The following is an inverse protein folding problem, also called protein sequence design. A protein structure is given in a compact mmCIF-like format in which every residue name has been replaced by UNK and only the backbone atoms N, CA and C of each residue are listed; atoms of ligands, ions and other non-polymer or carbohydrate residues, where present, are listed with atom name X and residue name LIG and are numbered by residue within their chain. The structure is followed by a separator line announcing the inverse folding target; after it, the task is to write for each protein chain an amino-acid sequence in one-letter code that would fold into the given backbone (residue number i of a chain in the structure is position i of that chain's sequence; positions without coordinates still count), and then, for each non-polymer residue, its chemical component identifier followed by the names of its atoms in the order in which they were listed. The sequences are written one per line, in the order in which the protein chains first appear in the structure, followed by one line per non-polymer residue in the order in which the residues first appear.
data_IF_636068748774
#
_entry.id   IF_636068748774
#
_cell.length_a   1.000
_cell.length_b   1.000
_cell.length_c   1.000
_cell.angle_alpha   90.00
_cell.angle_beta   90.00
_cell.angle_gamma   90.00
#
_symmetry.space_group_name_H-M   'P 1'
#
loop_
_entity.id
_entity.type
_entity.pdbx_description
1 polymer ?
#
# COMPACT_ATOMS: atom_id res chain seq x y z
N UNK A 1 -21.77 59.32 -2.30
CA UNK A 1 -21.87 58.46 -3.28
C UNK A 1 -20.98 57.69 -3.97
N UNK A 2 -19.54 58.02 -3.41
CA UNK A 2 -18.60 56.77 -3.27
C UNK A 2 -18.22 56.06 -2.72
N UNK A 3 -19.05 55.38 -1.22
CA UNK A 3 -18.56 54.57 -0.21
C UNK A 3 -19.54 53.22 -0.64
N UNK A 4 -19.86 52.67 -0.91
CA UNK A 4 -21.02 52.16 -1.67
C UNK A 4 -20.70 51.06 -2.84
N UNK A 5 -19.54 51.45 -3.74
CA UNK A 5 -19.14 50.49 -4.90
C UNK A 5 -18.01 49.98 -4.22
N UNK A 6 -17.72 50.25 -3.54
CA UNK A 6 -16.68 48.93 -2.88
C UNK A 6 -16.37 48.08 -2.11
N UNK A 7 -17.70 47.88 -1.81
CA UNK A 7 -18.41 46.67 -0.86
C UNK A 7 -19.04 45.76 -1.70
N UNK A 8 -19.40 46.13 -2.98
CA UNK A 8 -20.31 45.11 -4.06
C UNK A 8 -18.80 44.33 -4.80
N UNK A 9 -17.89 44.61 -4.72
CA UNK A 9 -16.62 44.16 -5.58
C UNK A 9 -15.67 43.09 -5.13
N UNK A 10 -16.45 42.51 -3.53
CA UNK A 10 -15.69 41.58 -2.73
C UNK A 10 -16.30 40.56 -2.21
N UNK A 11 -17.37 40.58 -3.02
CA UNK A 11 -18.21 39.07 -3.01
C UNK A 11 -18.64 38.44 -4.24
N UNK A 12 -17.61 38.44 -5.28
CA UNK A 12 -18.23 37.58 -6.28
C UNK A 12 -17.43 36.16 -5.53
N UNK A 13 -18.38 35.01 -5.89
CA UNK A 13 -16.98 33.45 -5.28
C UNK A 13 -16.57 33.30 -6.86
N UNK A 14 -15.56 33.71 -6.81
CA UNK A 14 -14.62 33.00 -7.66
C UNK A 14 -14.73 31.32 -7.40
N UNK A 15 -15.25 30.84 -8.21
CA UNK A 15 -15.48 29.39 -8.22
C UNK A 15 -14.10 29.35 -9.37
N UNK A 16 -13.12 29.52 -8.28
CA UNK A 16 -12.02 28.59 -9.46
C UNK A 16 -13.01 27.35 -9.11
N UNK A 17 -13.00 26.73 -10.63
CA UNK A 17 -12.69 25.05 -10.45
C UNK A 17 -11.72 25.13 -10.29
N UNK A 18 -11.32 24.49 -9.09
CA UNK A 18 -9.80 24.30 -8.65
C UNK A 18 -10.10 22.51 -8.71
N UNK A 19 -9.39 21.98 -9.21
CA UNK A 19 -9.32 20.46 -9.46
C UNK A 19 -9.82 20.14 -7.57
N UNK A 20 -9.75 18.85 -7.41
CA UNK A 20 -9.87 18.15 -6.08
C UNK A 20 -8.54 17.42 -6.15
N UNK A 21 -7.46 18.12 -5.04
CA UNK A 21 -6.56 17.07 -4.64
C UNK A 21 -6.63 16.33 -3.92
N UNK A 22 -6.54 14.81 -4.38
CA UNK A 22 -6.49 13.69 -3.41
C UNK A 22 -5.19 12.99 -3.02
N UNK A 23 -4.96 13.05 -1.66
CA UNK A 23 -3.75 12.66 -1.53
C UNK A 23 -3.31 10.96 -1.95
N UNK A 24 -2.74 10.23 -2.15
CA UNK A 24 -3.05 8.92 -2.61
C UNK A 24 -1.84 8.03 -1.25
N UNK A 25 -2.82 7.16 -0.59
CA UNK A 25 -2.20 6.24 0.22
C UNK A 25 -1.75 5.08 -0.64
N UNK A 26 -0.50 4.19 0.51
CA UNK A 26 -0.28 2.96 -0.15
C UNK A 26 -1.29 1.85 -0.25
N UNK A 27 -1.16 1.16 -1.39
CA UNK A 27 -2.44 0.10 -1.35
C UNK A 27 -2.30 -0.88 -0.44
N UNK A 28 -3.42 -1.19 0.49
CA UNK A 28 -2.86 -2.37 1.35
C UNK A 28 -3.49 -3.71 0.53
N UNK A 29 -2.68 -4.65 1.46
CA UNK A 29 -2.72 -6.15 0.79
C UNK A 29 -4.10 -6.81 0.79
N UNK A 30 -5.34 -6.62 1.14
CA UNK A 30 -6.90 -6.34 1.34
C UNK A 30 -7.39 -5.95 0.33
N UNK A 31 -7.12 -5.04 -0.45
CA UNK A 31 -7.41 -3.89 -1.59
C UNK A 31 -6.55 -4.53 -2.79
N UNK A 32 -5.34 -4.87 -3.15
CA UNK A 32 -4.67 -5.41 -4.11
C UNK A 32 -5.19 -7.00 -3.83
N UNK A 33 -5.98 -7.73 -2.94
CA UNK A 33 -6.28 -9.01 -2.98
C UNK A 33 -7.94 -9.11 -3.09
N UNK A 34 -8.33 -8.33 -2.83
CA UNK A 34 -9.92 -7.99 -3.07
C UNK A 34 -10.10 -8.90 -4.71
N UNK A 35 -11.14 -9.63 -4.07
CA UNK A 35 -11.80 -10.95 -5.29
C UNK A 35 -12.33 -10.74 -6.35
N UNK A 36 -13.00 -9.54 -6.00
CA UNK A 36 -14.63 -8.73 -6.78
C UNK A 36 -13.87 -8.16 -7.95
N UNK A 37 -13.17 -8.65 -8.47
CA UNK A 37 -12.24 -8.92 -10.22
C UNK A 37 -13.57 -8.42 -11.22
N UNK A 38 -14.32 -10.28 -10.75
CA UNK A 38 -15.72 -9.97 -11.73
C UNK A 38 -16.95 -9.63 -11.86
N UNK A 39 -16.65 -8.25 -10.67
CA UNK A 39 -17.70 -7.32 -10.25
C UNK A 39 -16.91 -5.96 -10.47
N UNK A 40 -16.54 -6.16 -11.31
CA UNK A 40 -15.56 -4.55 -11.62
C UNK A 40 -14.94 -4.57 -13.04
N UNK A 41 -15.45 -3.11 -13.47
CA UNK A 41 -15.20 -3.01 -14.98
C UNK A 41 -13.81 -2.49 -15.02
N UNK A 42 -12.71 -2.51 -15.38
CA UNK A 42 -11.51 -1.94 -15.00
C UNK A 42 -11.21 -1.30 -16.81
N UNK A 43 -10.72 -0.12 -16.86
CA UNK A 43 -9.58 0.53 -17.89
C UNK A 43 -8.33 0.79 -17.38
N UNK A 44 -7.45 1.07 -18.10
CA UNK A 44 -6.06 1.13 -18.05
C UNK A 44 -5.66 1.95 -18.95
N UNK A 45 -4.27 2.94 -18.32
CA UNK A 45 -3.80 3.81 -18.99
C UNK A 45 -2.42 3.58 -18.88
N UNK A 46 -1.33 3.61 -19.64
CA UNK A 46 -0.17 3.89 -19.76
C UNK A 46 0.33 5.57 -19.95
N UNK A 47 0.70 5.99 -18.77
CA UNK A 47 1.43 7.38 -19.18
C UNK A 47 3.23 7.42 -19.25
N UNK A 48 3.87 7.56 -19.89
CA UNK A 48 5.25 7.85 -19.77
C UNK A 48 5.82 9.41 -20.03
N UNK A 49 6.75 9.71 -18.49
CA UNK A 49 6.45 11.74 -18.92
C UNK A 49 7.33 11.77 -17.49
N UNK A 50 7.72 12.41 -17.04
CA UNK A 50 7.75 13.73 -16.06
C UNK A 50 6.95 14.72 -15.25
N UNK A 51 7.09 14.52 -14.04
CA UNK A 51 6.22 14.88 -13.17
C UNK A 51 6.05 14.76 -11.99
N UNK A 52 5.28 15.56 -11.16
CA UNK A 52 5.75 15.25 -9.74
C UNK A 52 3.49 15.08 -9.06
N UNK A 53 2.64 15.61 -10.10
CA UNK A 53 1.77 15.17 -9.81
C UNK A 53 0.35 14.61 -11.19
N UNK A 54 -0.46 13.69 -10.75
CA UNK A 54 -1.08 13.25 -12.10
C UNK A 54 -2.39 14.27 -12.14
N UNK A 55 -2.36 14.85 -13.42
CA UNK A 55 -3.95 15.48 -13.57
C UNK A 55 -4.99 14.76 -14.58
N UNK A 56 -6.42 14.64 -13.62
CA UNK A 56 -7.38 13.47 -14.62
C UNK A 56 -8.68 14.32 -14.50
N UNK A 57 -8.79 14.14 -15.74
CA UNK A 57 -10.25 14.69 -15.94
C UNK A 57 -11.07 14.09 -16.30
N UNK A 58 -12.38 13.35 -15.33
CA UNK A 58 -12.86 11.92 -15.76
C UNK A 58 -14.73 12.62 -15.51
N UNK A 59 -15.45 11.71 -16.08
CA UNK A 59 -16.86 11.69 -15.71
C UNK A 59 -16.94 10.48 -15.10
N UNK A 60 -18.08 9.88 -13.72
CA UNK A 60 -18.43 8.64 -13.37
C UNK A 60 -19.49 8.92 -12.46
N UNK A 61 -20.14 7.83 -13.05
CA UNK A 61 -21.18 7.59 -12.05
C UNK A 61 -21.10 7.50 -10.18
N UNK A 62 -20.25 6.37 -10.65
CA UNK A 62 -19.83 6.47 -8.99
C UNK A 62 -18.56 6.27 -8.74
N UNK A 63 -18.10 6.02 -7.55
CA UNK A 63 -16.24 6.24 -6.83
C UNK A 63 -15.89 5.10 -7.75
N UNK A 64 -14.50 6.00 -8.18
CA UNK A 64 -13.68 5.42 -8.88
C UNK A 64 -12.57 4.92 -7.79
N UNK A 65 -11.78 3.33 -7.77
CA UNK A 65 -11.01 2.81 -7.57
C UNK A 65 -9.82 3.05 -8.18
N UNK A 66 -8.37 4.26 -8.03
CA UNK A 66 -7.56 4.25 -8.72
C UNK A 66 -6.60 3.61 -8.06
N UNK A 67 -5.20 2.71 -9.05
CA UNK A 67 -4.60 2.19 -8.51
C UNK A 67 -3.52 2.37 -9.75
N UNK A 68 -2.23 3.59 -8.86
CA UNK A 68 -1.32 3.58 -9.81
C UNK A 68 -0.16 2.74 -9.21
N UNK A 69 0.72 1.84 -10.31
CA UNK A 69 1.96 1.17 -10.58
C UNK A 69 2.67 2.12 -11.19
N UNK A 70 3.65 2.04 -10.96
CA UNK A 70 4.95 2.67 -11.18
C UNK A 70 5.79 1.71 -11.43
N UNK A 71 6.04 1.65 -12.95
CA UNK A 71 6.60 0.49 -13.92
C UNK A 71 8.16 0.51 -13.76
N UNK A 72 8.48 -0.58 -13.71
CA UNK A 72 10.21 -0.65 -13.90
C UNK A 72 10.78 -0.59 -16.00
N UNK A 73 11.55 -0.67 -16.50
CA UNK A 73 12.16 -0.51 -17.71
C UNK A 73 12.05 -2.21 -18.52
N UNK A 74 11.72 -3.11 -17.32
CA UNK A 74 11.29 -4.08 -17.88
C UNK A 74 10.14 -4.46 -18.34
N UNK A 75 9.39 -3.74 -17.83
CA UNK A 75 8.07 -3.75 -17.35
C UNK A 75 7.51 -4.05 -16.13
N UNK A 76 7.92 -4.48 -15.11
CA UNK A 76 7.52 -5.57 -14.27
C UNK A 76 7.48 -4.07 -12.94
N UNK A 77 6.92 -4.42 -11.85
CA UNK A 77 6.41 -3.03 -10.63
C UNK A 77 6.79 -3.76 -9.28
N UNK A 78 7.27 -2.95 -8.10
CA UNK A 78 6.92 -3.38 -7.05
C UNK A 78 5.75 -3.11 -6.57
N UNK A 79 5.27 -4.39 -6.10
CA UNK A 79 3.81 -3.87 -5.16
C UNK A 79 3.74 -2.89 -3.97
N UNK A 80 4.67 -2.87 -3.37
CA UNK A 80 4.80 -2.14 -2.31
C UNK A 80 5.03 -0.69 -2.32
N UNK A 81 5.17 -0.41 -3.84
CA UNK A 81 5.05 0.77 -4.18
C UNK A 81 3.58 1.38 -4.77
N UNK A 82 2.69 0.78 -5.12
CA UNK A 82 1.35 1.02 -5.84
C UNK A 82 0.88 1.62 -4.49
N UNK A 83 -0.17 2.56 -5.79
CA UNK A 83 -0.58 3.56 -4.53
C UNK A 83 -2.36 3.04 -4.94
N UNK A 84 -2.80 3.68 -4.08
CA UNK A 84 -4.40 4.01 -4.09
C UNK A 84 -4.61 5.19 -3.65
N UNK A 85 -5.90 5.53 -4.69
CA UNK A 85 -6.79 6.73 -4.02
C UNK A 85 -8.35 6.44 -4.90
N UNK A 86 -9.25 6.67 -4.18
CA UNK A 86 -10.64 6.70 -4.20
C UNK A 86 -11.09 8.32 -4.99
N UNK A 87 -11.59 8.20 -6.08
CA UNK A 87 -11.51 8.94 -6.84
C UNK A 87 -13.71 9.42 -6.89
N UNK A 88 -14.03 10.60 -6.30
CA UNK A 88 -15.09 10.89 -5.72
C UNK A 88 -16.33 11.07 -7.46
N UNK A 89 -17.48 10.34 -6.75
CA UNK A 89 -18.51 10.76 -8.74
C UNK A 89 -18.61 11.97 -8.87
N UNK A 90 -18.87 11.76 -10.17
CA UNK A 90 -19.30 13.15 -10.71
C UNK A 90 -18.42 13.30 -11.65
N UNK A 91 -18.39 14.25 -12.43
CA UNK A 91 -17.10 15.21 -13.44
C UNK A 91 -16.17 15.92 -12.67
N UNK A 92 -14.89 15.88 -12.47
CA UNK A 92 -14.06 16.36 -12.24
C UNK A 92 -12.86 16.34 -12.64
N UNK A 93 -11.77 17.47 -12.24
CA UNK A 93 -10.47 17.15 -12.76
C UNK A 93 -10.09 17.18 -11.04
N UNK A 94 -9.02 16.43 -11.15
CA UNK A 94 -8.33 15.60 -9.66
C UNK A 94 -6.96 15.63 -10.51
N UNK A 95 -6.29 16.31 -9.18
CA UNK A 95 -4.75 15.85 -8.81
C UNK A 95 -4.24 15.08 -7.67
N UNK A 96 -3.76 14.53 -8.40
CA UNK A 96 -3.17 13.71 -7.27
C UNK A 96 -1.41 13.52 -7.39
N UNK A 97 -0.93 13.77 -6.04
CA UNK A 97 0.87 14.33 -5.83
C UNK A 97 1.02 13.01 -5.57
N UNK A 98 2.12 12.70 -6.57
CA UNK A 98 2.83 11.37 -6.21
C UNK A 98 4.52 11.82 -5.93
N UNK A 99 4.81 12.66 -6.16
CA UNK A 99 6.17 13.38 -5.42
C UNK A 99 7.11 12.60 -4.59
N UNK A 100 6.07 13.01 -3.33
CA UNK A 100 5.77 12.15 -1.78
C UNK A 100 6.42 11.38 -1.47
N UNK A 101 5.77 10.05 -2.74
CA UNK A 101 5.54 8.72 -2.40
C UNK A 101 7.08 7.70 -2.58
N UNK A 102 7.19 6.68 -1.96
CA UNK A 102 8.18 5.62 -2.00
C UNK A 102 8.76 5.41 -3.45
N UNK A 103 7.17 4.89 -4.00
CA UNK A 103 7.49 4.79 -5.82
C UNK A 103 7.70 5.90 -6.77
N UNK A 104 8.19 7.13 -6.44
CA UNK A 104 8.09 8.43 -6.99
C UNK A 104 9.71 8.15 -7.31
N UNK A 105 10.33 8.56 -8.57
CA UNK A 105 11.71 8.88 -8.86
C UNK A 105 11.85 10.39 -9.50
N UNK A 106 13.02 11.05 -9.61
CA UNK A 106 13.29 12.45 -10.89
C UNK A 106 13.39 11.59 -11.94
N UNK A 107 12.88 12.03 -13.29
CA UNK A 107 13.33 12.31 -14.10
C UNK A 107 11.90 11.73 -15.07
N UNK A 108 12.22 11.20 -16.49
CA UNK A 108 10.91 10.26 -17.12
C UNK A 108 10.63 8.90 -16.02
N UNK A 109 9.69 8.34 -15.98
CA UNK A 109 8.92 7.38 -15.22
C UNK A 109 8.11 6.96 -16.02
N UNK A 110 7.76 5.85 -15.80
CA UNK A 110 6.52 4.88 -16.62
C UNK A 110 5.83 4.65 -15.59
N UNK A 111 4.00 4.58 -15.78
CA UNK A 111 3.23 4.51 -15.17
C UNK A 111 2.09 3.72 -15.85
N UNK A 112 1.16 3.20 -14.69
CA UNK A 112 0.28 2.51 -15.42
C UNK A 112 -0.94 2.88 -14.11
N UNK A 113 -1.88 2.97 -14.44
CA UNK A 113 -3.08 3.77 -14.02
C UNK A 113 -4.06 2.35 -14.25
N UNK A 114 -4.99 2.29 -13.47
CA UNK A 114 -5.83 0.86 -13.09
C UNK A 114 -7.39 1.66 -12.39
N UNK A 115 -7.92 1.86 -13.35
CA UNK A 115 -9.46 2.52 -12.49
C UNK A 115 -10.25 1.60 -12.62
N UNK A 116 -10.78 1.20 -11.26
CA UNK A 116 -11.65 -0.16 -10.93
C UNK A 116 -13.07 0.83 -10.71
N UNK A 117 -14.01 0.27 -11.17
CA UNK A 117 -15.60 0.85 -10.60
C UNK A 117 -16.83 -0.20 -11.15
N UNK A 118 -17.61 -0.46 -10.15
CA UNK A 118 -18.74 -1.20 -10.20
C UNK A 118 -18.97 -1.61 -11.20
N UNK A 119 -19.40 -3.09 -11.93
CA UNK A 119 -19.60 -3.34 -13.08
C UNK A 119 -20.87 -2.82 -13.72
N UNK A 120 -22.04 -2.32 -13.36
CA UNK A 120 -22.88 -1.30 -14.06
C UNK A 120 -22.63 0.10 -14.46
N UNK A 121 -21.62 0.55 -13.81
CA UNK A 121 -20.95 2.13 -13.95
C UNK A 121 -19.68 1.92 -15.33
N UNK A 122 -19.74 2.96 -16.10
CA UNK A 122 -19.12 2.99 -16.86
C UNK A 122 -18.13 4.68 -16.98
N UNK A 123 -16.65 4.80 -16.14
CA UNK A 123 -15.86 5.72 -16.15
C UNK A 123 -15.25 6.20 -17.38
N UNK A 124 -15.95 7.57 -17.56
CA UNK A 124 -15.36 8.45 -18.80
C UNK A 124 -14.02 9.06 -18.66
N UNK A 125 -12.96 8.79 -18.37
CA UNK A 125 -11.67 8.90 -18.55
C UNK A 125 -11.51 9.59 -19.53
N UNK A 126 -12.19 11.03 -19.73
CA UNK A 126 -11.33 12.11 -20.95
C UNK A 126 -9.97 12.25 -21.09
N UNK A 127 -9.22 12.68 -19.62
CA UNK A 127 -7.53 13.00 -19.79
C UNK A 127 -6.88 12.19 -18.78
N UNK A 128 -5.61 12.52 -18.87
CA UNK A 128 -4.31 11.76 -17.87
C UNK A 128 -3.36 12.40 -18.32
N UNK A 129 -3.02 13.29 -17.31
CA UNK A 129 -1.51 14.16 -17.80
C UNK A 129 -0.77 14.12 -16.48
N UNK A 130 0.63 14.05 -16.94
CA UNK A 130 1.16 14.10 -15.87
C UNK A 130 2.16 15.96 -16.31
N UNK A 131 1.95 16.64 -14.55
CA UNK A 131 2.45 17.26 -14.71
C UNK A 131 3.42 17.80 -13.13
N UNK A 132 3.12 19.39 -13.02
CA UNK A 132 3.93 20.18 -12.03
C UNK A 132 5.64 19.75 -11.86
N UNK A 133 6.10 20.92 -10.85
CA UNK A 133 7.43 21.00 -11.29
C UNK A 133 7.89 20.08 -9.74
N UNK A 134 9.30 20.07 -9.84
CA UNK A 134 10.07 19.81 -8.88
C UNK A 134 10.72 20.85 -8.09
N UNK A 135 9.59 20.73 -6.98
CA UNK A 135 10.30 21.37 -5.59
C UNK A 135 11.19 20.76 -4.38
N UNK A 136 12.26 21.52 -3.42
CA UNK A 136 12.73 20.90 -2.48
C UNK A 136 11.87 20.26 -1.68
N UNK A 137 10.78 21.16 -1.33
CA UNK A 137 9.36 20.33 -0.25
C UNK A 137 9.34 18.85 -0.45
N UNK A 138 8.75 18.49 -2.02
CA UNK A 138 8.97 16.99 -2.21
C UNK A 138 9.51 16.14 -1.84
N UNK A 139 11.05 16.10 -1.92
CA UNK A 139 11.94 15.92 -1.57
C UNK A 139 12.11 15.46 0.08
N UNK A 140 11.59 16.45 0.79
CA UNK A 140 11.36 16.48 2.42
C UNK A 140 10.35 15.32 2.55
N UNK A 141 9.34 15.48 1.66
CA UNK A 141 7.88 15.21 1.97
C UNK A 141 8.12 13.49 1.54
N UNK A 142 9.26 13.17 0.35
CA UNK A 142 9.18 11.80 -0.09
C UNK A 142 10.03 11.12 1.23
N UNK A 143 10.54 11.85 1.92
CA UNK A 143 11.96 11.31 2.82
C UNK A 143 11.11 11.36 4.27
N UNK A 144 10.01 11.67 4.81
CA UNK A 144 9.14 11.38 5.50
C UNK A 144 7.66 10.10 4.86
N UNK A 145 7.67 10.33 3.79
CA UNK A 145 6.88 8.85 3.59
C UNK A 145 6.68 7.86 4.24
N UNK A 146 5.78 7.29 4.65
CA UNK A 146 5.57 6.07 5.42
C UNK A 146 6.16 4.24 4.66
N UNK A 147 7.23 4.27 5.32
CA UNK A 147 7.65 3.33 4.97
C UNK A 147 7.06 1.55 5.26
N UNK A 148 6.31 0.85 4.17
CA UNK A 148 5.83 -0.15 4.63
C UNK A 148 6.60 -1.35 4.90
N UNK A 149 6.03 -1.88 6.61
CA UNK A 149 6.81 -2.19 7.35
C UNK A 149 6.16 -3.51 7.56
N UNK A 150 7.29 -4.60 7.36
CA UNK A 150 6.90 -5.97 7.83
C UNK A 150 7.24 -6.56 8.55
N UNK A 151 6.62 -6.94 10.24
CA UNK A 151 7.64 -7.45 10.79
C UNK A 151 8.15 -8.35 11.16
N UNK A 152 8.55 -9.20 9.85
CA UNK A 152 9.36 -10.69 9.78
C UNK A 152 10.57 -10.50 8.92
N UNK A 153 11.07 -9.41 8.52
CA UNK A 153 12.21 -9.21 7.67
C UNK A 153 12.22 -7.78 7.32
N UNK A 154 13.68 -7.23 8.33
CA UNK A 154 14.25 -5.96 8.30
C UNK A 154 14.79 -5.76 6.69
N UNK A 155 15.17 -6.66 5.98
CA UNK A 155 15.90 -7.02 4.68
C UNK A 155 14.85 -6.68 3.61
N UNK A 156 13.36 -6.43 3.89
CA UNK A 156 12.68 -5.98 2.82
C UNK A 156 12.21 -4.60 3.01
N UNK A 157 12.82 -3.85 3.97
CA UNK A 157 12.62 -2.52 4.31
C UNK A 157 12.87 -1.72 2.39
N UNK A 158 12.51 -1.21 1.94
CA UNK A 158 12.81 -0.38 0.85
C UNK A 158 13.51 0.94 0.89
N UNK A 159 13.74 1.11 1.99
CA UNK A 159 14.69 2.37 2.47
C UNK A 159 14.05 3.79 1.73
N UNK A 160 14.19 4.82 3.18
CA UNK A 160 13.74 6.36 2.82
C UNK A 160 14.39 6.46 1.24
N UNK A 161 13.75 7.41 1.12
CA UNK A 161 14.13 8.27 -0.69
C UNK A 161 13.97 9.61 -0.59
N UNK A 162 14.63 10.15 -1.29
CA UNK A 162 15.06 11.92 -1.63
C UNK A 162 15.13 12.07 -3.13
N UNK A 163 13.82 12.76 -3.59
CA UNK A 163 14.16 12.17 -5.28
C UNK A 163 14.42 11.07 -6.13
N UNK A 164 13.84 9.93 -5.57
CA UNK A 164 13.96 8.63 -6.12
C UNK A 164 15.43 8.02 -5.70
N UNK A 165 16.27 9.05 -5.44
CA UNK A 165 17.79 8.05 -4.23
C UNK A 165 17.90 7.87 -3.35
N UNK A 166 18.12 7.14 -2.94
CA UNK A 166 18.21 6.05 -1.33
C UNK A 166 18.92 7.32 -0.57
N UNK A 167 18.40 7.41 0.64
CA UNK A 167 18.36 8.40 1.50
C UNK A 167 19.69 8.59 2.11
N UNK A 168 19.94 7.17 2.21
CA UNK A 168 21.50 6.41 2.90
C UNK A 168 22.34 7.16 2.00
N UNK A 169 22.22 7.21 0.42
CA UNK A 169 23.53 7.71 -0.15
C UNK A 169 23.42 8.86 -0.14
N UNK A 170 22.51 9.96 -0.06
CA UNK A 170 22.70 11.49 -0.08
C UNK A 170 22.90 11.57 0.99
N UNK A 171 22.79 11.34 2.36
CA UNK A 171 23.29 11.19 3.49
C UNK A 171 24.99 11.23 2.99
N UNK A 172 25.52 9.98 2.92
CA UNK A 172 26.73 10.02 2.77
C UNK A 172 27.42 10.90 2.05
N UNK A 173 26.72 11.63 0.77
CA UNK A 173 26.98 12.54 -0.39
C UNK A 173 27.68 13.65 1.01
N UNK A 174 26.17 14.40 1.70
CA UNK A 174 26.33 15.51 2.25
C UNK A 174 27.40 15.18 3.76
N UNK A 175 27.78 13.99 4.07
CA UNK A 175 28.74 13.61 5.41
C UNK A 175 30.18 14.08 4.77
N UNK A 176 30.02 13.82 3.27
CA UNK A 176 31.62 13.75 2.53
C UNK A 176 31.52 15.00 2.25
N UNK A 177 30.63 15.85 2.01
CA UNK A 177 30.92 17.57 1.52
C UNK A 177 31.35 18.01 2.73
N UNK A 178 30.20 17.83 3.92
CA UNK A 178 30.44 18.35 5.62
C UNK A 178 32.07 17.83 6.15
N UNK A 179 32.25 16.60 5.58
CA UNK A 179 33.73 16.83 6.19
C UNK A 179 35.15 17.32 5.50
N UNK A 180 34.62 17.84 4.28
CA UNK A 180 35.92 18.50 3.31
C UNK A 180 35.60 20.09 3.93
N UNK A 181 34.79 20.70 4.17
CA UNK A 181 34.32 22.11 4.49
C UNK A 181 35.17 21.94 5.39
N UNK A 182 34.95 21.27 6.75
CA UNK A 182 35.18 21.00 8.14
C UNK A 182 36.67 20.35 8.49
N UNK A 183 37.39 19.78 7.03
CA UNK A 183 38.88 19.24 7.39
C UNK A 183 39.53 19.33 8.26
N UNK A 184 39.23 20.89 8.76
CA UNK A 184 40.52 21.30 9.99
C UNK A 184 39.56 21.32 11.54
N UNK A 185 38.40 20.91 11.20
CA UNK A 185 37.36 20.70 12.68
C UNK A 185 36.90 19.52 13.32
N UNK A 186 37.67 18.19 13.48
CA UNK A 186 37.50 17.18 13.99
C UNK A 186 36.17 16.84 14.26
N UNK A 187 35.86 17.89 15.47
CA UNK A 187 34.73 17.79 16.17
C UNK A 187 33.08 18.34 15.89
N UNK A 188 33.34 19.28 14.77
CA UNK A 188 32.42 19.55 13.60
C UNK A 188 32.28 18.49 12.85
N UNK A 189 32.91 17.77 12.36
CA UNK A 189 32.69 16.28 11.24
C UNK A 189 31.80 15.34 12.45
N UNK A 190 32.74 15.16 13.50
CA UNK A 190 31.65 14.27 14.40
C UNK A 190 30.56 14.49 14.73
N UNK A 191 30.39 15.37 14.95
CA UNK A 191 28.64 15.96 14.99
C UNK A 191 27.89 16.20 13.94
N UNK A 192 28.38 16.23 12.56
CA UNK A 192 27.58 16.16 11.80
C UNK A 192 26.93 14.42 11.41
N UNK A 193 28.41 13.69 11.73
CA UNK A 193 28.18 12.01 11.43
C UNK A 193 26.90 11.71 12.23
N UNK A 194 27.53 11.85 13.46
CA UNK A 194 26.40 11.47 14.80
C UNK A 194 25.50 12.05 14.49
N UNK A 195 25.21 13.32 14.11
CA UNK A 195 23.84 13.88 13.76
C UNK A 195 23.00 12.77 12.61
N UNK A 196 23.75 12.65 11.65
CA UNK A 196 23.00 12.03 10.78
C UNK A 196 22.40 10.69 10.76
N UNK A 197 23.66 9.85 11.73
CA UNK A 197 23.01 8.92 12.62
C UNK A 197 22.16 8.65 13.33
N UNK A 198 21.93 9.52 13.62
CA UNK A 198 20.52 10.09 15.04
C UNK A 198 19.23 10.55 13.84
N UNK A 199 19.56 11.14 13.19
CA UNK A 199 18.36 10.90 12.37
C UNK A 199 17.44 10.00 11.11
N UNK A 200 18.35 9.31 11.22
CA UNK A 200 18.30 8.21 10.17
C UNK A 200 17.11 6.97 10.89
N UNK A 201 18.09 6.84 12.34
CA UNK A 201 17.29 6.01 13.73
C UNK A 201 16.27 6.88 14.07
N UNK A 202 15.93 7.81 14.32
CA UNK A 202 15.03 8.68 14.73
C UNK A 202 13.70 8.44 13.81
N UNK A 203 14.06 8.35 12.59
CA UNK A 203 12.96 8.23 11.43
C UNK A 203 12.65 6.91 11.31
N UNK A 204 13.75 5.75 11.50
CA UNK A 204 13.32 4.41 11.50
C UNK A 204 12.15 4.10 12.98
N UNK A 205 12.46 4.79 14.22
CA UNK A 205 11.81 4.99 15.09
C UNK A 205 10.55 5.27 15.01
N UNK A 206 10.39 6.29 14.22
CA UNK A 206 8.71 6.96 14.53
C UNK A 206 7.74 6.15 13.42
N UNK A 207 8.31 5.17 12.10
CA UNK A 207 8.01 4.11 11.43
C UNK A 207 7.48 3.05 12.25
N UNK A 208 8.37 2.87 13.20
CA UNK A 208 8.15 1.45 13.88
C UNK A 208 6.93 1.41 14.88
N UNK A 209 6.89 3.09 15.19
CA UNK A 209 6.24 3.52 16.01
C UNK A 209 4.63 3.34 15.55
N UNK A 210 4.46 4.37 14.56
CA UNK A 210 3.08 4.25 13.53
C UNK A 210 2.65 3.18 13.45
N UNK A 211 3.46 2.15 12.68
CA UNK A 211 3.39 0.50 12.78
C UNK A 211 2.76 0.28 13.72
N UNK A 212 3.01 -0.27 14.76
CA UNK A 212 3.21 -0.39 16.33
C UNK A 212 1.61 0.07 16.24
N UNK A 213 1.14 1.54 16.64
CA UNK A 213 0.05 2.10 17.23
C UNK A 213 -0.97 1.72 15.82
N UNK A 214 -0.87 1.55 15.12
CA UNK A 214 -2.23 1.17 14.12
C UNK A 214 -2.31 -0.49 14.07
N UNK A 215 -1.62 -1.25 14.37
CA UNK A 215 -1.31 -2.43 14.66
C UNK A 215 -2.46 -3.05 16.20
N UNK A 216 -2.13 -1.40 17.05
CA UNK A 216 -2.85 -2.49 18.61
C UNK A 216 -4.23 -2.02 18.85
N UNK A 217 -4.50 -0.88 17.53
CA UNK A 217 -5.74 -0.67 17.27
C UNK A 217 -6.94 -1.82 16.57
N UNK A 218 -5.75 -2.84 15.77
CA UNK A 218 -6.42 -3.65 15.25
C UNK A 218 -6.94 -4.77 15.80
N UNK A 219 -8.07 -5.44 15.53
CA UNK A 219 -8.31 -6.84 16.14
C UNK A 219 -8.01 -8.01 16.09
N UNK A 220 -6.88 -7.87 15.09
CA UNK A 220 -6.29 -8.77 14.59
C UNK A 220 -4.84 -8.32 14.47
N UNK A 221 -2.99 -9.58 14.35
CA UNK A 221 -2.03 -8.89 14.00
C UNK A 221 -1.67 -8.83 12.81
N UNK A 222 -1.80 -7.94 12.01
CA UNK A 222 -1.92 -7.89 10.40
C UNK A 222 -0.85 -8.76 10.18
N UNK A 223 -0.04 -9.39 10.35
CA UNK A 223 1.13 -10.48 10.04
C UNK A 223 0.59 -11.78 10.39
N UNK A 224 -0.01 -11.75 11.25
CA UNK A 224 -0.20 -13.35 12.14
C UNK A 224 -1.33 -13.65 11.80
N UNK A 225 -2.94 -12.36 11.37
CA UNK A 225 -3.82 -12.37 10.67
C UNK A 225 -4.61 -13.17 12.28
N UNK A 226 -5.61 -14.11 11.81
CA UNK A 226 -6.44 -14.88 13.24
C UNK A 226 -5.78 -15.98 13.96
N UNK A 227 -4.51 -16.35 13.34
CA UNK A 227 -3.96 -17.29 13.46
C UNK A 227 -4.27 -18.13 15.10
N UNK A 228 -4.26 -16.90 15.73
CA UNK A 228 -4.20 -17.35 17.58
C UNK A 228 -6.02 -17.91 17.87
N UNK A 229 -6.79 -17.01 17.16
CA UNK A 229 -7.96 -17.40 17.11
C UNK A 229 -8.53 -18.88 16.39
N UNK A 230 -7.67 -18.87 15.15
CA UNK A 230 -7.37 -20.42 14.47
C UNK A 230 -7.09 -21.24 15.53
N UNK A 231 -5.78 -21.13 15.87
CA UNK A 231 -5.31 -22.13 17.13
C UNK A 231 -6.40 -22.65 18.21
N UNK A 232 -7.18 -21.59 19.04
CA UNK A 232 -7.75 -22.05 20.02
C UNK A 232 -8.85 -22.48 19.55
N UNK A 233 -9.76 -22.30 18.46
CA UNK A 233 -10.85 -22.86 17.61
C UNK A 233 -10.65 -24.44 17.92
N UNK A 234 -9.27 -24.85 17.13
CA UNK A 234 -8.62 -26.03 16.69
C UNK A 234 -8.77 -26.73 17.76
N UNK A 235 -7.87 -26.29 19.03
CA UNK A 235 -7.74 -26.87 20.34
C UNK A 235 -9.10 -27.22 20.86
N UNK A 236 -10.00 -26.21 20.82
CA UNK A 236 -11.06 -26.45 21.36
C UNK A 236 -11.88 -27.82 21.00
N UNK A 237 -12.01 -27.55 19.47
CA UNK A 237 -12.43 -28.58 19.08
C UNK A 237 -11.99 -30.09 18.66
N UNK A 238 -10.84 -30.11 19.57
CA UNK A 238 -10.08 -31.44 19.54
C UNK A 238 -9.49 -32.06 17.89
N UNK A 239 -9.29 -30.53 17.19
CA UNK A 239 -8.72 -30.93 15.38
C UNK A 239 -7.00 -30.84 15.54
N UNK A 240 -6.61 -31.81 15.65
CA UNK A 240 -4.68 -32.16 15.33
C UNK A 240 -3.98 -31.58 14.33
N UNK A 241 -4.81 -31.93 13.33
CA UNK A 241 -4.27 -31.76 12.07
C UNK A 241 -5.07 -31.05 11.06
N UNK A 242 -5.07 -30.29 10.48
CA UNK A 242 -5.08 -29.16 9.03
C UNK A 242 -4.17 -29.17 7.98
N UNK A 243 -4.55 -29.00 6.96
CA UNK A 243 -4.43 -28.74 5.57
C UNK A 243 -3.93 -27.42 5.46
N UNK A 244 -3.23 -26.29 5.05
CA UNK A 244 -3.24 -25.14 4.93
C UNK A 244 -3.31 -25.06 2.87
N UNK A 245 -4.00 -24.45 2.97
CA UNK A 245 -4.19 -23.67 1.67
C UNK A 245 -3.70 -22.06 1.00
N UNK A 246 -2.59 -22.02 1.22
CA UNK A 246 -2.39 -20.62 0.97
C UNK A 246 -0.99 -20.43 -0.25
N UNK A 247 -1.69 -18.77 -0.30
CA UNK A 247 -0.28 -18.36 -1.75
C UNK A 247 0.22 -17.61 -1.09
N UNK A 248 -0.11 -17.39 0.11
CA UNK A 248 0.54 -16.37 1.52
C UNK A 248 1.74 -16.69 1.34
N UNK A 249 2.51 -15.97 2.35
CA UNK A 249 3.97 -15.82 2.85
C UNK A 249 4.05 -16.82 4.12
N UNK A 250 5.40 -17.79 4.18
CA UNK A 250 5.73 -18.38 5.31
C UNK A 250 5.30 -18.44 6.47
N UNK A 251 5.22 -16.83 6.67
CA UNK A 251 4.71 -16.69 7.77
C UNK A 251 3.37 -16.65 8.76
N UNK A 252 2.76 -16.34 8.50
CA UNK A 252 1.60 -17.36 8.34
C UNK A 252 1.20 -18.36 9.03
N UNK A 253 1.98 -19.05 8.21
CA UNK A 253 1.99 -20.76 8.30
C UNK A 253 2.92 -21.13 9.58
N UNK A 254 3.84 -20.65 10.17
CA UNK A 254 5.10 -20.63 11.08
C UNK A 254 4.25 -20.06 12.44
N UNK A 255 3.79 -18.58 11.96
CA UNK A 255 2.52 -18.19 13.41
C UNK A 255 1.43 -19.32 13.81
N UNK A 256 1.49 -19.79 12.83
CA UNK A 256 0.28 -20.66 13.28
C UNK A 256 0.52 -21.85 13.56
N UNK A 257 1.64 -22.45 13.39
CA UNK A 257 2.34 -23.95 13.53
C UNK A 257 2.44 -23.79 14.83
N UNK A 258 3.20 -22.47 15.33
CA UNK A 258 3.73 -22.06 16.66
C UNK A 258 2.31 -22.30 17.87
N UNK A 259 1.32 -21.56 17.09
CA UNK A 259 0.28 -21.42 17.97
C UNK A 259 -0.44 -23.11 18.40
N UNK A 260 -0.26 -23.64 17.32
CA UNK A 260 -1.05 -24.74 16.63
C UNK A 260 -0.71 -25.98 18.52
N UNK A 261 0.47 -26.15 18.72
CA UNK A 261 1.28 -26.80 19.33
C UNK A 261 0.57 -27.41 20.33
N UNK A 262 0.16 -28.63 20.21
CA UNK A 262 1.07 -29.79 19.71
C UNK A 262 0.15 -30.03 18.00
N UNK A 263 -0.75 -29.47 17.92
CA UNK A 263 -1.38 -29.94 16.90
C UNK A 263 -0.30 -29.68 15.69
N UNK A 264 -0.51 -29.89 14.17
CA UNK A 264 -0.05 -29.77 13.11
C UNK A 264 -0.20 -29.57 11.52
N UNK A 265 0.13 -28.97 10.85
CA UNK A 265 0.04 -28.18 9.40
C UNK A 265 0.58 -29.48 8.68
N UNK A 266 -0.36 -30.63 7.79
CA UNK A 266 -0.13 -31.70 7.34
C UNK A 266 -0.39 -31.24 5.61
N UNK A 267 0.33 -31.71 4.72
CA UNK A 267 0.05 -31.41 3.43
C UNK A 267 -1.70 -32.37 2.68
N UNK A 268 -1.54 -33.59 3.62
CA UNK A 268 -3.12 -33.82 3.69
C UNK A 268 -3.62 -33.58 5.36
N UNK A 269 -4.91 -33.75 5.19
CA UNK A 269 -6.58 -33.85 6.71
C UNK A 269 -7.65 -33.71 6.04
N UNK A 270 -7.97 -34.57 7.71
CA UNK A 270 -9.50 -34.46 7.33
C UNK A 270 -9.91 -32.69 7.43
N UNK A 271 -9.13 -31.68 8.09
CA UNK A 271 -9.82 -30.36 7.86
C UNK A 271 -8.78 -29.66 7.03
N UNK A 272 -9.39 -28.14 6.02
CA UNK A 272 -8.23 -27.71 5.45
C UNK A 272 -8.71 -25.96 5.80
N UNK A 273 -7.75 -25.13 6.06
CA UNK A 273 -7.54 -24.07 6.35
C UNK A 273 -7.70 -23.25 4.68
N UNK A 274 -8.15 -22.16 4.56
CA UNK A 274 -7.70 -21.45 3.13
C UNK A 274 -7.97 -20.05 3.84
N UNK A 275 -6.24 -19.79 3.65
CA UNK A 275 -5.70 -18.28 3.87
C UNK A 275 -5.10 -17.50 2.58
N UNK A 276 -5.73 -16.71 2.52
CA UNK A 276 -5.00 -15.61 1.48
C UNK A 276 -4.49 -16.69 0.71
N UNK A 277 -5.53 -17.59 -0.22
CA UNK A 277 -5.33 -18.29 -1.61
C UNK A 277 -5.91 -17.48 -2.53
N UNK A 278 -5.02 -17.26 -3.55
CA UNK A 278 -5.98 -17.14 -4.65
C UNK A 278 -6.90 -17.02 -5.84
N UNK A 279 -6.19 -18.80 -6.01
CA UNK A 279 -7.23 -19.50 -7.24
C UNK A 279 -8.21 -20.93 -5.77
N UNK A 280 -9.18 -20.15 -5.05
CA UNK A 280 -9.67 -20.78 -4.58
C UNK A 280 -11.43 -21.03 -4.49
N UNK A 281 -12.59 -21.81 -4.54
CA UNK A 281 -14.05 -22.00 -4.83
C UNK A 281 -14.60 -22.49 -3.77
N UNK A 282 -15.58 -21.98 -3.44
CA UNK A 282 -16.31 -23.50 -2.38
C UNK A 282 -18.04 -22.98 -2.95
N UNK A 283 -18.36 -24.54 -4.35
CA UNK A 283 -19.34 -24.27 -4.82
C UNK A 283 -20.08 -25.90 -4.97
N UNK A 284 -21.41 -26.07 -4.42
CA UNK A 284 -22.17 -27.05 -4.12
C UNK A 284 -21.33 -28.07 -3.54
N UNK A 285 -20.89 -27.19 -2.02
CA UNK A 285 -20.46 -28.22 -1.31
C UNK A 285 -19.22 -28.92 -1.91
N UNK A 286 -18.33 -28.12 -2.61
CA UNK A 286 -17.09 -28.76 -3.29
C UNK A 286 -15.98 -27.62 -2.91
N UNK A 287 -15.01 -28.24 -2.64
CA UNK A 287 -14.21 -26.96 -1.89
C UNK A 287 -12.74 -27.59 -2.97
N UNK A 288 -12.31 -26.46 -3.76
CA UNK A 288 -11.37 -26.25 -4.64
C UNK A 288 -9.98 -25.09 -4.41
N UNK A 289 -9.52 -25.78 -3.99
CA UNK A 289 -8.00 -24.73 -3.74
C UNK A 289 -6.05 -25.41 -3.95
N UNK A 290 -5.97 -25.12 -4.77
CA UNK A 290 -4.60 -25.60 -5.37
C UNK A 290 -5.02 -27.04 -6.17
N UNK A 291 -4.34 -28.18 -5.75
CA UNK A 291 -4.35 -29.09 -5.87
C UNK A 291 -6.05 -30.36 -5.65
N UNK A 292 -6.20 -29.68 -4.39
CA UNK A 292 -7.47 -30.04 -3.41
C UNK A 292 -8.63 -29.78 -4.14
N UNK A 293 -9.46 -30.57 -4.59
CA UNK A 293 -10.74 -31.09 -5.13
C UNK A 293 -11.63 -31.62 -4.16
N UNK A 294 -12.45 -31.33 -3.31
CA UNK A 294 -12.96 -32.97 -2.42
C UNK A 294 -14.34 -31.62 -1.63
N UNK A 295 -15.30 -32.87 -1.72
CA UNK A 295 -16.70 -32.33 -0.81
C UNK A 295 -15.99 -31.78 0.30
N UNK A 296 -16.51 -30.77 0.90
CA UNK A 296 -16.36 -29.80 2.08
C UNK A 296 -17.33 -29.30 2.78
N UNK A 297 -17.39 -29.48 4.30
CA UNK A 297 -18.62 -28.72 4.96
C UNK A 297 -17.86 -27.50 5.82
N UNK A 298 -18.19 -26.43 5.32
CA UNK A 298 -17.73 -24.88 6.09
C UNK A 298 -17.91 -25.15 7.56
N UNK A 299 -16.80 -25.11 8.59
CA UNK A 299 -16.73 -25.35 10.02
C UNK A 299 -16.78 -24.14 10.51
N UNK A 300 -15.83 -23.07 10.24
CA UNK A 300 -16.14 -21.83 10.84
C UNK A 300 -15.24 -20.81 10.31
N UNK A 301 -15.40 -19.61 9.84
CA UNK A 301 -15.12 -18.43 9.14
C UNK A 301 -14.50 -17.51 10.13
N UNK A 302 -13.20 -16.75 9.77
CA UNK A 302 -12.20 -16.06 10.96
C UNK A 302 -11.99 -14.71 10.77
N UNK A 303 -12.09 -13.34 11.24
CA UNK A 303 -11.72 -12.04 10.82
C UNK A 303 -10.98 -11.54 9.99
N UNK A 304 -9.68 -12.38 9.62
CA UNK A 304 -8.69 -12.40 8.35
C UNK A 304 -9.08 -12.81 7.11
N UNK A 305 -10.40 -13.41 6.95
CA UNK A 305 -11.12 -13.95 5.68
C UNK A 305 -10.92 -15.24 5.42
N UNK A 306 -9.99 -15.84 6.48
CA UNK A 306 -9.59 -17.23 6.50
C UNK A 306 -11.27 -18.22 7.04
N UNK A 307 -11.16 -19.31 6.17
CA UNK A 307 -12.14 -20.31 6.47
C UNK A 307 -11.81 -21.48 6.77
N UNK A 308 -11.86 -22.50 7.30
CA UNK A 308 -12.11 -23.46 8.34
C UNK A 308 -12.87 -24.49 7.60
N UNK A 309 -12.84 -25.27 6.41
CA UNK A 309 -13.57 -26.79 5.95
C UNK A 309 -13.16 -28.36 6.54
N UNK A 310 -13.88 -29.28 7.01
CA UNK A 310 -13.68 -30.19 6.85
C UNK A 310 -13.58 -30.89 5.66
N UNK A 311 -13.38 -31.84 5.00
CA UNK A 311 -13.29 -32.67 3.70
C UNK A 311 -14.24 -33.89 4.57
#
# INVERSE_FOLDING_TARGET
MLRLIISSALLIPICFAAGVTIEPIPATQEQLNSQNLEELKSASVKIDGEGTQFNINYSAPSTIDLYILFMEKDGTFNPRNILFAELPQGEQETIIPISDTGGWSRGNNNYKLHFLTDKDSVPEVSKVELSGNLSIADGIKQFFAPEPFTPSSYHRLNGYKLFGYSATFVLLILTLIGSLIFIKNRKVQILIFLGMIFISNARFSIDSLRYTYTHLTANTYASAGSAYEIAEYLHKNDIENIALCSDGNSYFKTVLSYALYPAKIKDESENILVHSAFNWSFENDVIRCGETEANAIKLNGFPDGSVLFSL
#
